data_IF_664547472781
#
_entry.id   IF_664547472781
#
_cell.length_a   1.000
_cell.length_b   1.000
_cell.length_c   1.000
_cell.angle_alpha   90.00
_cell.angle_beta   90.00
_cell.angle_gamma   90.00
#
_symmetry.space_group_name_H-M   'P 1'
#
loop_
_entity.id
_entity.type
_entity.pdbx_description
1 polymer ?
#
# COMPACT_ATOMS: atom_id res chain seq x y z
N UNK A 1 24.53 -3.92 0.24
CA UNK A 1 24.78 -3.89 -1.08
C UNK A 1 26.04 -2.64 -1.27
N UNK A 2 26.92 -2.56 -1.81
CA UNK A 2 27.77 -1.06 -2.02
C UNK A 2 28.36 -0.84 -3.37
N UNK A 3 28.08 0.30 -4.21
CA UNK A 3 28.40 0.94 -5.35
C UNK A 3 29.94 1.43 -5.46
N UNK A 4 30.81 0.82 -6.09
CA UNK A 4 31.93 1.93 -5.84
C UNK A 4 32.27 2.11 -7.86
N UNK A 5 31.84 3.18 -8.42
CA UNK A 5 32.13 2.79 -9.91
C UNK A 5 31.36 1.86 -10.51
N UNK A 6 31.98 1.03 -11.06
CA UNK A 6 31.58 -0.60 -11.99
C UNK A 6 31.20 -1.39 -10.89
N UNK A 7 31.98 -1.39 -10.21
CA UNK A 7 31.95 -2.57 -9.11
C UNK A 7 30.92 -2.57 -8.05
N UNK A 8 29.85 -3.93 -8.07
CA UNK A 8 28.85 -3.57 -7.27
C UNK A 8 29.44 -5.00 -6.46
N UNK A 9 29.89 -4.55 -4.41
CA UNK A 9 30.08 -4.93 -3.44
C UNK A 9 28.62 -5.78 -2.72
N UNK A 10 28.94 -6.95 -2.54
CA UNK A 10 27.22 -7.63 -2.22
C UNK A 10 28.55 -8.05 -0.54
N UNK A 11 27.79 -8.13 0.34
CA UNK A 11 27.49 -8.83 1.82
C UNK A 11 26.54 -9.66 1.57
N UNK A 12 26.96 -10.78 1.95
CA UNK A 12 25.65 -12.11 2.69
C UNK A 12 26.39 -12.33 4.02
N UNK A 13 24.82 -12.41 4.74
CA UNK A 13 24.98 -12.24 6.37
C UNK A 13 24.01 -13.53 6.58
N UNK A 14 24.56 -14.56 7.00
CA UNK A 14 23.92 -15.88 7.03
C UNK A 14 23.48 -16.69 8.84
N UNK A 15 22.12 -16.10 8.95
CA UNK A 15 22.04 -16.81 10.89
C UNK A 15 21.49 -18.15 10.54
N UNK A 16 22.00 -18.55 12.01
CA UNK A 16 21.41 -20.09 11.70
C UNK A 16 21.54 -20.41 13.32
N UNK A 17 20.27 -21.21 13.75
CA UNK A 17 20.25 -21.21 15.20
C UNK A 17 19.67 -22.72 15.09
N UNK A 18 20.89 -23.61 15.84
CA UNK A 18 20.47 -24.84 16.17
C UNK A 18 21.12 -25.70 17.88
N UNK A 19 20.14 -25.87 18.54
CA UNK A 19 20.34 -26.69 19.86
C UNK A 19 20.98 -25.40 20.68
N UNK A 20 20.17 -24.36 20.79
CA UNK A 20 20.85 -23.04 21.59
C UNK A 20 22.13 -22.75 21.22
N UNK A 21 22.60 -22.46 19.97
CA UNK A 21 23.69 -22.50 18.98
C UNK A 21 23.29 -21.34 18.15
N UNK A 22 23.34 -19.79 18.30
CA UNK A 22 23.03 -19.15 17.38
C UNK A 22 24.51 -18.49 16.47
N UNK A 23 24.49 -18.39 15.32
CA UNK A 23 25.82 -18.77 14.37
C UNK A 23 25.42 -17.66 13.19
N UNK A 24 26.18 -16.29 13.29
CA UNK A 24 25.86 -15.78 12.50
C UNK A 24 27.37 -15.56 11.55
N UNK A 25 27.31 -15.87 9.73
CA UNK A 25 28.25 -15.99 8.77
C UNK A 25 27.97 -14.79 8.10
N UNK A 26 29.43 -14.03 7.78
CA UNK A 26 29.38 -12.90 6.57
C UNK A 26 29.92 -13.25 5.66
N UNK A 27 29.84 -12.82 4.53
CA UNK A 27 30.65 -13.28 3.43
C UNK A 27 30.26 -12.21 2.24
N UNK A 28 31.65 -11.63 1.68
CA UNK A 28 31.51 -10.44 1.08
C UNK A 28 31.96 -11.10 -0.39
N UNK A 29 31.23 -10.52 -1.34
CA UNK A 29 31.86 -10.70 -2.87
C UNK A 29 31.83 -9.30 -3.83
N UNK A 30 32.86 -8.97 -4.80
CA UNK A 30 32.29 -8.17 -5.82
C UNK A 30 32.34 -8.77 -7.10
N UNK A 31 31.15 -8.21 -7.70
CA UNK A 31 30.89 -7.93 -9.87
C UNK A 31 31.52 -6.61 -9.65
N UNK A 32 31.87 -7.68 -11.13
CA UNK A 32 31.83 -5.83 -12.20
C UNK A 32 30.73 -5.99 -12.99
N UNK A 33 29.90 -6.88 -13.41
CA UNK A 33 28.66 -7.28 -14.28
C UNK A 33 27.72 -6.01 -13.20
N UNK A 34 26.80 -4.92 -13.95
CA UNK A 34 25.95 -4.12 -13.24
C UNK A 34 25.09 -5.04 -13.52
N UNK A 35 24.40 -5.07 -12.50
CA UNK A 35 22.67 -5.91 -12.30
C UNK A 35 21.88 -5.18 -13.52
N UNK A 36 21.33 -5.70 -14.00
CA UNK A 36 20.79 -4.78 -15.45
C UNK A 36 19.89 -5.92 -15.55
N UNK A 37 18.21 -5.36 -15.02
CA UNK A 37 17.53 -6.25 -14.85
C UNK A 37 17.02 -7.63 -14.32
N UNK A 38 15.59 -7.08 -13.94
CA UNK A 38 15.06 -8.29 -12.72
C UNK A 38 14.55 -9.87 -13.19
N UNK A 39 14.88 -10.45 -14.14
CA UNK A 39 14.73 -12.22 -14.44
C UNK A 39 16.11 -12.61 -15.00
N UNK A 40 17.81 -11.89 -14.34
CA UNK A 40 18.89 -12.46 -14.35
C UNK A 40 19.34 -12.82 -13.34
N UNK A 41 19.62 -14.13 -12.55
CA UNK A 41 20.17 -14.52 -11.77
C UNK A 41 21.28 -13.81 -11.34
N UNK A 42 21.49 -13.15 -9.94
CA UNK A 42 22.45 -11.75 -9.74
C UNK A 42 24.05 -12.59 -9.19
N UNK A 43 24.47 -12.63 -9.98
CA UNK A 43 25.81 -13.32 -10.58
C UNK A 43 27.13 -12.74 -8.88
N UNK A 44 26.68 -13.03 -7.74
CA UNK A 44 27.70 -12.70 -6.67
C UNK A 44 29.15 -12.00 -7.41
N UNK A 45 29.75 -12.58 -8.09
CA UNK A 45 31.23 -12.43 -8.40
C UNK A 45 32.18 -12.94 -7.79
N UNK A 46 32.95 -12.64 -7.34
CA UNK A 46 34.53 -13.20 -6.95
C UNK A 46 34.27 -12.77 -5.04
N UNK A 47 34.42 -13.95 -4.66
CA UNK A 47 34.45 -13.71 -2.80
C UNK A 47 36.36 -13.04 -2.66
N UNK A 48 35.91 -11.94 -1.90
CA UNK A 48 36.87 -10.59 -1.47
C UNK A 48 36.67 -10.97 0.60
N UNK A 49 37.49 -10.74 1.26
CA UNK A 49 37.88 -10.13 2.42
C UNK A 49 36.91 -8.92 2.99
N UNK A 50 36.43 -9.01 3.99
CA UNK A 50 35.21 -8.14 4.73
C UNK A 50 36.23 -6.83 4.61
N UNK A 51 37.29 -6.70 5.02
CA UNK A 51 38.42 -6.02 4.88
C UNK A 51 38.34 -4.97 4.09
N UNK A 52 38.06 -5.54 2.59
CA UNK A 52 38.05 -4.64 1.69
C UNK A 52 37.16 -3.63 1.75
N UNK A 53 36.56 -3.41 2.16
CA UNK A 53 34.78 -2.88 2.36
C UNK A 53 35.64 -2.45 3.09
N UNK A 54 35.69 -0.36 3.49
CA UNK A 54 35.51 0.25 5.05
C UNK A 54 34.49 0.04 6.01
N UNK A 55 33.11 0.28 5.36
CA UNK A 55 32.31 0.26 6.09
C UNK A 55 32.16 -1.85 6.77
N UNK A 56 32.91 -2.59 6.39
CA UNK A 56 32.78 -3.92 6.50
C UNK A 56 33.89 -4.37 7.55
N UNK A 57 34.74 -3.28 7.51
CA UNK A 57 36.09 -3.91 8.10
C UNK A 57 36.34 -4.37 9.73
N UNK A 58 35.42 -4.25 10.26
CA UNK A 58 34.88 -3.92 11.79
C UNK A 58 34.03 -5.15 11.96
N UNK A 59 33.96 -6.16 10.53
CA UNK A 59 32.28 -7.34 10.90
C UNK A 59 32.98 -8.10 10.81
N UNK A 60 32.73 -9.19 12.14
CA UNK A 60 33.32 -10.13 12.21
C UNK A 60 33.21 -11.23 10.80
N UNK A 61 33.77 -12.19 10.18
CA UNK A 61 33.13 -13.29 9.29
C UNK A 61 32.42 -14.39 10.16
N UNK A 62 33.04 -14.39 11.12
CA UNK A 62 31.95 -15.60 11.96
C UNK A 62 31.90 -15.52 13.39
N UNK A 63 30.63 -15.51 13.77
CA UNK A 63 30.40 -15.09 15.71
C UNK A 63 29.48 -15.96 15.79
N UNK A 64 29.68 -16.31 17.23
CA UNK A 64 28.95 -17.80 17.68
C UNK A 64 27.99 -17.10 19.04
N UNK A 65 26.84 -17.46 19.63
CA UNK A 65 25.95 -17.14 20.36
C UNK A 65 25.66 -18.37 21.10
N UNK A 66 25.84 -18.54 22.47
CA UNK A 66 25.36 -20.09 22.71
C UNK A 66 24.01 -19.02 23.97
N UNK A 67 23.41 -20.29 24.28
CA UNK A 67 22.11 -20.20 24.87
C UNK A 67 21.51 -18.93 24.48
N UNK A 68 21.10 -19.09 23.11
CA UNK A 68 20.35 -18.51 22.56
C UNK A 68 18.78 -19.07 22.32
N UNK A 69 17.78 -18.74 22.78
CA UNK A 69 16.36 -19.37 22.56
C UNK A 69 15.85 -18.97 21.28
N UNK A 70 16.22 -17.97 20.67
CA UNK A 70 15.14 -17.38 19.76
C UNK A 70 16.45 -16.90 18.14
N UNK A 71 16.17 -16.35 17.54
CA UNK A 71 16.66 -15.72 16.28
C UNK A 71 16.71 -14.07 16.87
N UNK A 72 18.25 -13.58 16.33
CA UNK A 72 18.68 -12.36 16.63
C UNK A 72 18.14 -11.51 15.66
N UNK A 73 16.93 -11.66 15.03
CA UNK A 73 15.86 -10.74 14.03
C UNK A 73 14.48 -11.22 14.26
N UNK A 74 13.82 -10.34 13.67
CA UNK A 74 12.96 -10.49 13.53
C UNK A 74 11.86 -10.63 11.76
N UNK A 75 11.07 -10.90 12.08
CA UNK A 75 10.32 -11.39 10.07
C UNK A 75 8.75 -10.86 10.29
N UNK A 76 8.71 -10.18 9.59
CA UNK A 76 6.87 -9.83 9.73
C UNK A 76 6.50 -10.11 8.69
N UNK A 77 6.28 -11.32 8.91
CA UNK A 77 5.13 -12.23 7.32
C UNK A 77 3.69 -12.09 7.52
N UNK A 78 3.35 -11.38 5.88
CA UNK A 78 2.05 -11.11 5.60
C UNK A 78 1.37 -12.48 6.25
N UNK A 79 -0.18 -12.28 6.54
CA UNK A 79 -0.73 -13.82 6.64
C UNK A 79 -1.87 -13.58 5.63
N UNK A 80 -0.82 -14.03 4.59
CA UNK A 80 -1.04 -14.76 2.97
C UNK A 80 -0.64 -16.20 2.64
N UNK A 81 -1.54 -16.73 2.25
CA UNK A 81 -0.80 -18.18 1.44
C UNK A 81 0.47 -17.12 0.28
N UNK A 82 1.52 -17.76 0.05
CA UNK A 82 2.10 -17.34 -1.11
C UNK A 82 1.53 -18.03 -2.37
N UNK A 83 1.35 -16.94 -3.52
CA UNK A 83 0.28 -17.23 -4.38
C UNK A 83 1.53 -17.68 -5.43
N UNK A 84 3.02 -16.94 -5.58
CA UNK A 84 3.60 -17.19 -6.41
C UNK A 84 4.25 -18.73 -6.64
N UNK A 85 4.55 -18.62 -5.30
CA UNK A 85 5.57 -20.18 -5.12
C UNK A 85 5.46 -20.75 -3.57
N UNK A 86 4.05 -21.74 -3.70
CA UNK A 86 3.55 -22.17 -2.71
C UNK A 86 3.96 -23.24 -1.81
N UNK A 87 5.60 -23.42 -2.70
CA UNK A 87 6.57 -24.41 -1.43
C UNK A 87 7.47 -23.33 -0.50
N UNK A 88 7.56 -21.79 -1.08
CA UNK A 88 8.13 -20.78 -0.51
C UNK A 88 7.60 -20.67 1.28
N UNK A 89 8.43 -20.63 2.09
CA UNK A 89 7.84 -20.24 3.20
C UNK A 89 7.72 -18.82 3.55
N UNK A 90 8.25 -17.95 2.69
CA UNK A 90 8.45 -16.55 2.07
C UNK A 90 6.47 -15.84 2.75
N UNK A 91 6.39 -14.54 2.76
CA UNK A 91 5.02 -13.91 2.63
C UNK A 91 5.35 -13.32 1.54
N UNK A 92 4.26 -13.10 1.46
CA UNK A 92 4.10 -11.90 -0.88
C UNK A 92 3.28 -11.02 0.44
N UNK A 93 3.21 -9.96 -1.23
CA UNK A 93 2.84 -9.16 -0.46
C UNK A 93 0.95 -8.56 -0.42
N UNK A 94 0.41 -8.06 0.31
CA UNK A 94 -0.94 -7.75 0.50
C UNK A 94 -1.72 -7.59 -1.08
N UNK A 95 -1.17 -6.87 -1.87
CA UNK A 95 -1.39 -7.02 -3.29
C UNK A 95 -1.32 -8.14 -4.34
N UNK A 96 -0.81 -9.39 -3.78
CA UNK A 96 0.04 -10.23 -4.86
C UNK A 96 -1.22 -10.80 -5.45
N UNK A 97 -2.02 -10.91 -5.18
CA UNK A 97 -3.22 -11.52 -5.80
C UNK A 97 -3.90 -10.73 -7.20
N UNK A 98 -3.99 -8.90 -6.56
CA UNK A 98 -4.07 -7.90 -7.27
C UNK A 98 -3.59 -7.42 -8.50
N UNK A 99 -2.24 -8.10 -8.82
CA UNK A 99 -0.92 -7.38 -9.43
C UNK A 99 -1.26 -7.06 -11.15
N UNK A 100 -2.34 -8.45 -11.69
CA UNK A 100 -2.76 -8.60 -13.17
C UNK A 100 -3.61 -7.41 -12.85
N UNK A 101 -4.61 -7.08 -12.30
CA UNK A 101 -5.38 -5.88 -12.40
C UNK A 101 -5.26 -4.69 -11.66
N UNK A 102 -4.10 -4.38 -11.30
CA UNK A 102 -3.28 -3.16 -10.76
C UNK A 102 -2.50 -2.76 -12.40
N UNK A 103 -1.96 -4.02 -13.02
CA UNK A 103 -1.59 -3.64 -14.73
C UNK A 103 -2.59 -3.11 -15.40
N UNK A 104 -3.71 -3.59 -15.63
CA UNK A 104 -4.72 -3.66 -16.37
C UNK A 104 -5.24 -1.98 -16.14
N UNK A 105 -5.59 -1.76 -14.45
CA UNK A 105 -5.73 -0.45 -14.12
C UNK A 105 -5.08 0.44 -14.74
N UNK A 106 -3.53 0.19 -14.93
CA UNK A 106 -2.68 1.32 -15.47
C UNK A 106 -2.75 1.46 -16.83
N UNK A 107 -2.80 0.35 -17.46
CA UNK A 107 -2.94 0.39 -18.85
C UNK A 107 -4.58 0.86 -19.69
N UNK A 108 -5.54 1.33 -18.56
CA UNK A 108 -6.52 2.00 -18.76
C UNK A 108 -6.67 3.12 -18.47
N UNK A 109 -5.75 3.67 -17.57
CA UNK A 109 -5.91 5.44 -16.98
C UNK A 109 -4.80 5.57 -18.15
N UNK A 110 -3.94 4.93 -18.80
CA UNK A 110 -3.15 5.65 -20.06
C UNK A 110 -3.80 5.49 -21.13
N UNK A 111 -4.67 4.73 -21.41
CA UNK A 111 -5.88 4.96 -22.29
C UNK A 111 -6.50 5.98 -22.09
N UNK A 112 -7.05 6.25 -20.93
CA UNK A 112 -8.10 7.36 -20.59
C UNK A 112 -7.26 8.95 -20.89
N UNK A 113 -6.03 8.87 -20.48
CA UNK A 113 -5.32 9.95 -20.71
C UNK A 113 -4.82 10.60 -22.07
N UNK A 114 -5.19 9.45 -23.28
CA UNK A 114 -4.43 9.23 -24.63
C UNK A 114 -6.45 9.72 -25.40
N UNK A 115 -7.40 9.03 -24.40
CA UNK A 115 -8.39 9.74 -25.13
C UNK A 115 -8.44 11.23 -25.14
N UNK A 116 -8.52 11.87 -24.05
CA UNK A 116 -8.02 13.37 -23.61
C UNK A 116 -7.59 13.70 -25.01
N UNK A 117 -6.19 12.84 -24.58
CA UNK A 117 -5.05 13.93 -25.71
C UNK A 117 -5.81 13.78 -27.15
N UNK A 118 -6.21 12.72 -27.65
CA UNK A 118 -5.97 12.77 -29.05
C UNK A 118 -7.42 13.19 -29.83
N UNK A 119 -8.66 13.42 -28.92
CA UNK A 119 -9.87 13.74 -29.34
C UNK A 119 -10.12 15.87 -28.89
N UNK A 120 -8.84 16.46 -28.65
CA UNK A 120 -8.49 17.75 -28.94
C UNK A 120 -9.52 18.21 -29.88
N UNK A 121 -10.08 19.45 -29.62
CA UNK A 121 -10.93 19.81 -30.87
C UNK A 121 -9.98 20.37 -32.01
N UNK A 122 -9.62 20.28 -33.03
CA UNK A 122 -9.00 21.03 -34.00
C UNK A 122 -10.09 21.34 -35.07
N UNK A 123 -9.58 22.62 -35.91
CA UNK A 123 -9.85 23.07 -36.85
C UNK A 123 -9.12 22.85 -38.47
N UNK A 124 -9.71 22.21 -39.12
CA UNK A 124 -8.98 21.89 -40.12
C UNK A 124 -9.06 22.79 -41.27
N UNK A 125 -8.78 23.74 -41.87
CA UNK A 125 -8.95 24.44 -42.80
C UNK A 125 -8.15 24.71 -43.76
N UNK A 126 -8.61 25.23 -44.81
CA UNK A 126 -7.78 25.66 -45.89
C UNK A 126 -7.02 27.00 -45.86
N UNK A 127 -5.80 27.08 -46.60
CA UNK A 127 -4.07 27.96 -46.21
C UNK A 127 -5.06 29.40 -46.62
N UNK A 128 -5.93 29.20 -47.22
CA UNK A 128 -6.84 30.48 -47.46
C UNK A 128 -7.36 31.37 -46.60
N UNK A 129 -8.16 30.66 -45.25
CA UNK A 129 -8.63 31.37 -44.34
C UNK A 129 -7.37 31.34 -43.08
N UNK A 130 -6.38 31.53 -43.48
CA UNK A 130 -5.31 31.85 -42.75
C UNK A 130 -4.62 33.53 -43.29
N UNK A 131 -4.13 34.07 -42.58
CA UNK A 131 -2.96 35.42 -43.06
C UNK A 131 -1.75 34.68 -43.04
N UNK A 132 -0.98 35.32 -44.18
CA UNK A 132 0.12 35.01 -44.53
C UNK A 132 1.60 36.10 -44.53
N UNK A 133 2.48 35.49 -43.84
CA UNK A 133 3.78 36.43 -44.23
C UNK A 133 3.97 36.90 -45.35
N UNK A 134 5.21 38.02 -44.96
CA UNK A 134 5.96 38.20 -46.35
C UNK A 134 6.34 36.69 -47.19
N UNK A 135 6.70 36.07 -46.74
CA UNK A 135 7.48 34.71 -47.60
C UNK A 135 6.24 33.82 -47.64
N UNK A 136 5.06 34.34 -47.75
CA UNK A 136 3.90 33.35 -48.28
C UNK A 136 3.91 32.06 -47.10
N UNK A 137 4.41 32.27 -45.82
CA UNK A 137 3.62 31.27 -44.68
C UNK A 137 2.42 31.60 -43.69
N UNK A 138 1.65 30.45 -43.55
CA UNK A 138 0.52 30.41 -43.09
C UNK A 138 1.16 31.09 -41.68
N UNK A 139 0.31 32.28 -40.95
CA UNK A 139 0.59 32.36 -39.85
C UNK A 139 -1.05 31.92 -38.92
N UNK A 140 -0.38 30.84 -37.85
CA UNK A 140 -1.25 31.12 -37.21
C UNK A 140 -1.67 31.68 -36.18
N UNK A 141 -3.41 31.79 -34.70
CA UNK A 141 -3.25 33.04 -34.25
C UNK A 141 -2.10 32.61 -32.97
N UNK A 142 -1.90 33.49 -32.31
CA UNK A 142 -0.76 33.22 -30.84
C UNK A 142 -1.56 32.95 -29.87
N UNK A 143 -1.40 31.60 -29.12
CA UNK A 143 -1.67 30.90 -27.66
C UNK A 143 -2.66 29.32 -28.44
N UNK A 144 -2.77 30.00 -29.96
CA UNK A 144 -4.08 28.61 -30.41
C UNK A 144 -3.95 28.13 -31.48
N UNK A 145 -2.58 28.13 -31.54
CA UNK A 145 -1.55 27.34 -32.78
C UNK A 145 -2.17 25.78 -32.62
N UNK A 146 -2.15 25.00 -31.47
CA UNK A 146 -2.60 23.77 -32.10
C UNK A 146 -4.39 23.40 -31.70
N UNK A 147 -4.94 24.33 -32.42
CA UNK A 147 -6.24 24.37 -32.67
C UNK A 147 -6.47 24.40 -33.72
N UNK A 148 -5.68 24.77 -34.91
CA UNK A 148 -5.55 25.18 -36.17
C UNK A 148 -4.87 23.89 -37.46
N UNK A 149 -5.35 22.93 -38.05
CA UNK A 149 -4.48 22.67 -38.99
C UNK A 149 -4.73 23.30 -40.45
N UNK A 150 -3.46 23.86 -40.93
CA UNK A 150 -3.85 24.48 -42.17
C UNK A 150 -3.94 22.98 -42.87
N UNK A 151 -4.69 23.35 -44.18
CA UNK A 151 -4.37 21.58 -44.78
C UNK A 151 -4.10 22.31 -46.38
N UNK A 152 -2.97 22.86 -46.57
CA UNK A 152 -2.60 22.96 -48.02
C UNK A 152 -3.66 24.07 -48.64
N UNK A 153 -3.38 24.53 -50.02
CA UNK A 153 -3.67 25.46 -50.74
C UNK A 153 -5.13 25.07 -51.58
N UNK A 154 -5.61 25.70 -51.42
CA UNK A 154 -7.33 25.32 -52.50
C UNK A 154 -7.63 23.70 -52.43
N UNK A 155 -7.52 23.32 -50.51
CA UNK A 155 -8.20 22.20 -50.81
C UNK A 155 -10.13 22.79 -50.55
N UNK A 156 -11.13 21.70 -52.04
CA UNK A 156 -11.96 22.06 -51.50
C UNK A 156 -12.74 20.94 -50.97
N UNK A 157 -13.52 21.26 -49.90
CA UNK A 157 -14.81 19.99 -49.43
C UNK A 157 -15.29 19.45 -50.95
N UNK A 158 -15.22 18.12 -50.76
CA UNK A 158 -16.01 17.37 -51.96
C UNK A 158 -17.50 17.47 -51.95
N UNK A 159 -17.85 17.85 -51.23
CA UNK A 159 -19.34 18.25 -51.08
C UNK A 159 -19.94 19.69 -51.39
N UNK A 160 -19.43 20.42 -50.86
CA UNK A 160 -19.61 21.72 -51.20
C UNK A 160 -18.92 22.53 -52.33
N UNK A 161 -18.08 22.18 -52.58
CA UNK A 161 -16.66 22.58 -53.74
C UNK A 161 -16.29 23.91 -53.13
N UNK A 162 -16.12 24.53 -52.23
CA UNK A 162 -15.93 25.71 -51.49
C UNK A 162 -14.74 25.43 -50.68
N UNK A 163 -13.68 26.38 -50.35
CA UNK A 163 -12.34 26.13 -49.60
C UNK A 163 -13.07 25.11 -48.23
N UNK A 164 -12.01 24.31 -47.64
CA UNK A 164 -12.03 23.47 -47.02
C UNK A 164 -12.41 23.90 -45.97
N UNK A 165 -13.63 24.10 -44.36
CA UNK A 165 -13.36 24.59 -43.49
C UNK A 165 -14.15 23.37 -42.63
N UNK A 166 -13.57 22.35 -41.49
CA UNK A 166 -14.02 21.51 -41.09
C UNK A 166 -13.71 21.78 -39.37
N UNK A 167 -14.48 21.64 -38.38
CA UNK A 167 -14.47 21.29 -37.09
C UNK A 167 -14.39 19.92 -36.77
N UNK A 168 -13.07 19.55 -36.53
CA UNK A 168 -12.72 18.27 -35.66
C UNK A 168 -13.57 18.35 -34.17
N UNK A 169 -14.12 18.19 -33.42
CA UNK A 169 -14.61 17.95 -31.88
C UNK A 169 -15.31 16.50 -31.61
N UNK A 170 -14.19 15.55 -31.81
CA UNK A 170 -15.32 14.16 -31.40
C UNK A 170 -15.60 14.31 -29.69
N UNK A 171 -16.37 13.81 -29.37
CA UNK A 171 -17.19 13.37 -28.14
C UNK A 171 -16.24 11.84 -27.66
N UNK A 172 -16.05 12.32 -26.38
CA UNK A 172 -15.09 11.99 -25.63
C UNK A 172 -15.78 10.85 -24.40
N UNK A 173 -15.42 9.46 -24.66
CA UNK A 173 -15.94 8.68 -24.00
C UNK A 173 -15.62 7.79 -22.47
N UNK A 174 -15.32 9.54 -21.66
CA UNK A 174 -15.53 9.70 -20.52
C UNK A 174 -16.07 8.50 -19.59
N UNK A 175 -17.14 8.58 -19.87
CA UNK A 175 -18.11 8.43 -18.80
C UNK A 175 -17.49 6.08 -18.94
N UNK A 176 -17.34 6.00 -20.12
CA UNK A 176 -17.21 4.42 -20.41
C UNK A 176 -15.55 4.28 -19.79
N UNK A 177 -14.82 5.00 -19.74
CA UNK A 177 -13.54 4.62 -19.19
C UNK A 177 -13.62 4.97 -17.69
N UNK A 178 -14.24 5.59 -17.17
CA UNK A 178 -14.33 5.49 -15.89
C UNK A 178 -14.96 4.22 -15.20
N UNK A 179 -15.83 4.61 -15.63
CA UNK A 179 -16.57 2.79 -15.35
C UNK A 179 -15.96 1.50 -15.49
N UNK A 180 -15.34 0.94 -16.63
CA UNK A 180 -14.16 0.57 -16.80
C UNK A 180 -13.23 0.27 -15.99
N UNK A 181 -12.36 1.80 -15.45
CA UNK A 181 -11.55 1.48 -14.42
C UNK A 181 -12.16 1.27 -13.44
N UNK A 182 -13.61 1.70 -12.74
CA UNK A 182 -13.75 1.40 -11.13
C UNK A 182 -14.21 0.01 -11.11
N UNK A 183 -14.73 -0.35 -12.22
CA UNK A 183 -14.65 -2.34 -12.26
C UNK A 183 -13.36 -2.92 -11.69
N UNK A 184 -12.10 -2.43 -12.00
CA UNK A 184 -11.27 -3.08 -12.23
C UNK A 184 -10.60 -2.63 -10.23
N UNK A 185 -11.08 -1.52 -10.42
CA UNK A 185 -10.47 -1.21 -9.18
C UNK A 185 -10.93 -1.71 -7.86
N UNK A 186 -12.51 -2.29 -8.40
CA UNK A 186 -13.12 -3.07 -7.63
C UNK A 186 -12.39 -4.66 -7.34
N UNK A 187 -12.32 -5.08 -8.46
CA UNK A 187 -11.36 -6.21 -8.37
C UNK A 187 -10.37 -6.12 -7.69
N UNK A 188 -9.29 -5.00 -7.06
CA UNK A 188 -8.24 -5.25 -6.85
C UNK A 188 -8.59 -4.75 -5.62
N UNK A 189 -9.45 -4.16 -5.08
CA UNK A 189 -9.85 -4.56 -3.68
C UNK A 189 -10.78 -5.77 -3.31
N UNK A 190 -11.19 -6.16 -4.02
CA UNK A 190 -11.87 -7.50 -3.64
C UNK A 190 -10.32 -8.43 -3.43
N UNK A 191 -9.65 -8.99 -4.57
CA UNK A 191 -8.64 -9.42 -4.32
C UNK A 191 -7.49 -9.12 -3.40
N UNK A 192 -7.59 -7.87 -2.73
CA UNK A 192 -6.44 -7.67 -1.46
C UNK A 192 -7.06 -7.58 -0.11
N UNK A 193 -8.17 -7.95 -0.17
CA UNK A 193 -9.50 -8.37 0.75
C UNK A 193 -9.76 -7.00 1.57
N UNK A 194 -9.65 -5.97 0.45
CA UNK A 194 -10.11 -4.53 1.46
C UNK A 194 -12.14 -4.83 0.80
N UNK A 195 -12.75 -3.73 1.48
CA UNK A 195 -13.80 -3.34 1.26
C UNK A 195 -13.85 -2.54 -0.03
N UNK A 196 -15.10 -2.90 -0.70
CA UNK A 196 -15.54 -2.32 -1.77
C UNK A 196 -15.94 -0.75 -1.59
N UNK A 197 -15.41 0.18 -2.05
CA UNK A 197 -15.57 1.32 -1.72
C UNK A 197 -14.39 2.07 -1.18
N UNK A 198 -13.79 1.40 -0.58
CA UNK A 198 -11.90 1.79 -0.08
C UNK A 198 -11.14 2.61 -0.80
N UNK A 199 -11.12 2.01 -2.25
CA UNK A 199 -10.41 2.63 -3.49
C UNK A 199 -10.83 2.54 -4.51
N UNK A 200 -12.16 2.44 -5.12
CA UNK A 200 -13.47 2.53 -6.06
C UNK A 200 -14.24 3.62 -5.58
N UNK A 201 -14.81 4.23 -6.39
CA UNK A 201 -15.94 5.35 -5.73
C UNK A 201 -17.39 4.44 -5.19
N UNK A 202 -17.36 4.91 -4.70
CA UNK A 202 -17.93 4.58 -3.44
C UNK A 202 -20.06 4.28 -4.57
N UNK A 203 -20.15 5.48 -5.33
CA UNK A 203 -21.21 5.85 -5.57
C UNK A 203 -21.67 5.37 -6.96
N UNK A 204 -20.37 4.25 -7.18
CA UNK A 204 -20.82 3.84 -8.59
C UNK A 204 -21.14 2.59 -8.71
N UNK A 205 -21.79 1.80 -7.41
CA UNK A 205 -22.39 0.46 -6.72
C UNK A 205 -23.48 0.73 -6.00
N UNK A 206 -24.66 0.50 -6.84
CA UNK A 206 -25.77 -0.15 -6.56
C UNK A 206 -25.22 -1.76 -5.67
N UNK A 207 -25.14 -1.64 -4.22
CA UNK A 207 -25.22 -2.69 -3.13
C UNK A 207 -26.19 -2.97 -2.43
N UNK A 208 -26.67 -3.69 -2.39
CA UNK A 208 -27.50 -4.13 -0.96
C UNK A 208 -26.55 -3.78 0.27
N UNK A 209 -27.50 -3.72 1.51
CA UNK A 209 -27.13 -3.20 2.66
C UNK A 209 -26.11 -4.80 3.51
N UNK A 210 -26.44 -5.75 2.87
CA UNK A 210 -25.83 -6.93 3.32
C UNK A 210 -24.90 -6.77 2.66
N UNK A 211 -24.54 -6.45 1.46
CA UNK A 211 -22.99 -6.86 0.20
C UNK A 211 -22.18 -5.99 1.14
N UNK A 212 -22.54 -4.37 1.68
CA UNK A 212 -21.59 -3.15 2.09
C UNK A 212 -21.08 -4.12 3.58
N UNK A 213 -22.28 -4.65 4.75
CA UNK A 213 -21.76 -5.49 5.57
C UNK A 213 -20.42 -6.34 5.28
N UNK A 214 -21.13 -7.79 4.59
CA UNK A 214 -19.94 -8.74 4.27
C UNK A 214 -18.77 -7.51 3.75
N UNK A 215 -18.60 -7.21 2.95
CA UNK A 215 -17.43 -6.35 2.67
C UNK A 215 -16.64 -5.94 3.23
N UNK A 216 -17.36 -5.20 4.65
CA UNK A 216 -16.34 -4.42 5.73
C UNK A 216 -16.29 -5.50 7.12
N UNK A 217 -16.90 -6.70 6.38
CA UNK A 217 -16.52 -7.45 8.09
C UNK A 217 -15.12 -8.05 7.45
N UNK A 218 -15.15 -8.51 5.50
CA UNK A 218 -13.93 -8.91 5.00
C UNK A 218 -12.91 -8.24 5.24
N UNK A 219 -12.70 -7.01 5.17
CA UNK A 219 -11.64 -5.74 5.29
C UNK A 219 -11.54 -5.95 6.86
N UNK A 220 -12.09 -5.82 7.95
CA UNK A 220 -11.65 -6.21 9.15
C UNK A 220 -11.30 -7.51 9.18
N UNK A 221 -11.64 -8.44 8.91
CA UNK A 221 -10.77 -9.49 9.39
C UNK A 221 -9.27 -9.69 8.52
N UNK A 222 -9.29 -9.26 7.30
CA UNK A 222 -7.71 -8.85 6.81
C UNK A 222 -7.19 -8.36 7.14
N UNK A 223 -7.32 -7.13 8.19
CA UNK A 223 -6.70 -6.13 9.17
C UNK A 223 -6.51 -6.93 10.19
N UNK A 224 -7.25 -7.45 11.11
CA UNK A 224 -6.92 -8.56 11.94
C UNK A 224 -5.96 -9.06 12.30
N UNK A 225 -5.33 -9.71 10.81
CA UNK A 225 -4.65 -10.80 10.67
C UNK A 225 -3.44 -10.01 10.51
N UNK A 226 -3.49 -8.66 9.68
CA UNK A 226 -2.61 -8.15 9.58
C UNK A 226 -1.57 -7.46 10.85
N UNK A 227 -2.57 -7.14 11.72
CA UNK A 227 -2.63 -6.73 13.31
C UNK A 227 -2.00 -7.58 14.04
N UNK A 228 -2.20 -9.24 13.86
CA UNK A 228 -2.10 -10.29 15.10
C UNK A 228 -0.22 -10.52 14.40
N UNK A 229 -0.64 -11.12 12.50
CA UNK A 229 0.87 -11.32 12.22
C UNK A 229 1.78 -10.00 12.93
N UNK A 230 1.73 -8.54 12.79
CA UNK A 230 2.46 -7.43 13.24
C UNK A 230 3.08 -7.66 14.77
N UNK A 231 1.90 -7.83 15.74
CA UNK A 231 2.10 -8.56 16.96
C UNK A 231 3.07 -9.54 17.71
N UNK A 232 2.96 -10.30 16.89
CA UNK A 232 3.73 -11.61 16.63
C UNK A 232 5.06 -11.35 16.29
N UNK A 233 5.73 -10.43 15.31
CA UNK A 233 6.80 -10.10 15.15
C UNK A 233 7.34 -8.76 15.70
N UNK A 234 6.64 -8.14 16.30
CA UNK A 234 6.85 -7.12 17.51
C UNK A 234 7.73 -7.55 18.66
N UNK A 235 6.76 -8.79 19.26
CA UNK A 235 7.29 -9.47 20.47
C UNK A 235 8.58 -10.06 19.94
N UNK A 236 8.92 -10.85 18.90
CA UNK A 236 9.90 -11.45 18.44
C UNK A 236 10.60 -10.60 18.48
N UNK A 237 11.18 -8.92 18.07
CA UNK A 237 11.89 -8.13 17.61
C UNK A 237 12.23 -7.80 19.39
N UNK A 238 11.18 -7.87 20.07
CA UNK A 238 11.20 -7.22 21.72
C UNK A 238 11.69 -8.50 22.31
N UNK A 239 12.01 -9.62 21.71
CA UNK A 239 12.75 -10.96 22.61
C UNK A 239 14.05 -11.18 21.86
N UNK A 240 14.02 -10.75 20.85
CA UNK A 240 15.64 -10.77 20.14
C UNK A 240 16.79 -9.40 20.81
N UNK A 241 15.65 -8.31 20.93
CA UNK A 241 16.49 -7.59 22.07
C UNK A 241 16.98 -7.71 23.29
N UNK A 242 16.06 -8.47 24.14
CA UNK A 242 16.06 -8.79 25.40
C UNK A 242 17.37 -9.92 25.08
N UNK A 243 17.78 -10.82 24.14
CA UNK A 243 18.86 -11.47 24.07
C UNK A 243 20.02 -10.83 23.78
N UNK A 244 19.77 -9.56 22.79
CA UNK A 244 21.06 -8.86 23.34
C UNK A 244 21.61 -8.00 24.12
N UNK A 245 20.51 -7.46 24.42
CA UNK A 245 20.48 -6.91 26.18
C UNK A 245 21.62 -7.78 26.96
N UNK A 246 20.86 -9.07 27.22
CA UNK A 246 21.74 -10.11 27.84
C UNK A 246 23.02 -10.25 27.39
N UNK A 247 23.22 -10.48 26.07
CA UNK A 247 25.07 -10.64 25.96
C UNK A 247 25.89 -9.73 25.20
N UNK A 248 25.45 -8.26 25.47
CA UNK A 248 26.51 -7.47 25.44
C UNK A 248 26.08 -6.69 27.19
N UNK A 249 25.29 -7.17 28.26
CA UNK A 249 25.26 -7.11 29.52
C UNK A 249 24.79 -5.13 29.54
N UNK A 250 24.48 -4.69 28.54
CA UNK A 250 23.78 -3.17 28.49
C UNK A 250 22.89 -2.50 29.31
N UNK A 251 22.04 -3.86 30.13
CA UNK A 251 20.71 -3.46 30.99
C UNK A 251 21.10 -4.36 31.97
N UNK A 252 20.34 -4.11 33.62
CA UNK A 252 20.25 -5.43 34.47
C UNK A 252 18.89 -5.87 33.62
N UNK A 253 18.71 -7.69 34.03
CA UNK A 253 17.32 -8.16 33.53
C UNK A 253 16.35 -7.97 34.34
N UNK A 254 15.35 -7.74 33.38
CA UNK A 254 13.97 -7.92 32.93
C UNK A 254 13.13 -8.70 32.28
N UNK A 255 12.13 -8.44 33.12
CA UNK A 255 10.71 -8.87 31.98
C UNK A 255 10.18 -7.91 31.03
N UNK A 256 9.72 -7.85 29.54
CA UNK A 256 9.35 -6.66 28.73
C UNK A 256 7.80 -7.24 28.78
N UNK A 257 7.00 -6.61 28.50
CA UNK A 257 5.53 -7.09 28.27
C UNK A 257 5.34 -6.28 27.33
N UNK A 258 4.97 -6.52 25.74
CA UNK A 258 4.52 -5.68 24.99
C UNK A 258 3.23 -6.13 25.05
N UNK A 259 2.37 -4.98 24.53
CA UNK A 259 1.24 -4.86 24.38
C UNK A 259 1.19 -3.53 23.64
N UNK A 260 0.06 -4.28 22.93
CA UNK A 260 -0.59 -3.43 21.49
C UNK A 260 -1.50 -2.57 21.36
N UNK A 261 -2.17 -1.61 21.51
CA UNK A 261 -2.98 -1.30 21.19
C UNK A 261 -3.79 -0.80 19.80
N UNK A 262 -4.58 -1.12 19.32
CA UNK A 262 -5.10 -0.83 17.75
C UNK A 262 -6.13 -0.14 17.82
N UNK A 263 -5.98 0.92 16.79
CA UNK A 263 -7.20 1.74 16.67
C UNK A 263 -8.13 1.76 15.27
N UNK A 264 -8.83 0.64 15.61
CA UNK A 264 -10.06 0.08 14.81
C UNK A 264 -10.66 1.07 14.45
N UNK A 265 -11.13 2.11 14.56
CA UNK A 265 -12.38 3.07 14.45
C UNK A 265 -12.45 3.34 13.08
N UNK A 266 -11.76 3.36 12.03
CA UNK A 266 -12.26 3.32 10.56
C UNK A 266 -12.68 2.26 10.14
N UNK A 267 -12.28 1.17 10.93
CA UNK A 267 -13.03 -0.14 9.89
C UNK A 267 -14.06 -0.80 10.78
N UNK A 268 -14.53 -0.70 11.90
CA UNK A 268 -15.67 -0.79 12.94
C UNK A 268 -16.55 0.35 12.97
N UNK A 269 -17.90 0.23 12.58
CA UNK A 269 -19.07 0.87 12.69
C UNK A 269 -19.73 1.19 14.31
N UNK A 270 -18.84 2.30 14.75
CA UNK A 270 -18.60 2.14 16.27
C UNK A 270 -20.33 2.43 16.32
N UNK A 271 -21.16 3.16 15.57
CA UNK A 271 -22.68 3.58 15.75
C UNK A 271 -23.40 2.21 15.97
N UNK A 272 -22.77 1.33 15.47
CA UNK A 272 -23.25 -0.08 14.74
C UNK A 272 -23.11 -0.88 16.59
N UNK A 273 -21.84 -0.89 16.56
CA UNK A 273 -21.66 -1.30 18.30
C UNK A 273 -22.38 -0.77 19.31
N UNK A 274 -22.33 0.52 19.15
CA UNK A 274 -23.25 1.42 20.57
C UNK A 274 -24.28 1.17 20.38
N UNK A 275 -25.47 0.61 19.31
CA UNK A 275 -26.23 0.33 18.83
C UNK A 275 -26.65 -0.81 19.48
N UNK A 276 -25.88 -1.73 19.29
CA UNK A 276 -25.86 -3.28 19.79
C UNK A 276 -25.19 -3.18 21.48
N UNK A 277 -24.74 -1.95 21.92
CA UNK A 277 -24.38 -2.64 23.24
C UNK A 277 -25.74 -1.44 24.07
N UNK A 278 -26.17 -0.92 23.50
CA UNK A 278 -27.38 -0.31 24.18
C UNK A 278 -28.66 -1.71 24.03
N UNK A 279 -28.75 -1.98 23.16
CA UNK A 279 -29.75 -3.34 23.08
C UNK A 279 -29.44 -4.37 23.83
N UNK A 280 -28.36 -4.85 23.83
CA UNK A 280 -27.66 -5.84 25.02
C UNK A 280 -28.18 -5.08 26.97
N UNK A 281 -27.67 -4.21 26.70
CA UNK A 281 -28.20 -3.66 27.81
C UNK A 281 -29.37 -3.46 28.41
N UNK A 282 -30.61 -2.90 27.12
CA UNK A 282 -32.01 -2.77 27.90
C UNK A 282 -32.47 -4.29 27.67
N UNK A 283 -32.12 -5.06 27.18
CA UNK A 283 -32.21 -6.67 26.90
C UNK A 283 -31.81 -7.60 28.51
N UNK A 284 -30.71 -6.79 29.40
CA UNK A 284 -30.40 -7.20 30.16
C UNK A 284 -28.99 -8.16 30.42
N UNK A 285 -28.47 -8.10 29.12
CA UNK A 285 -27.60 -9.49 28.74
C UNK A 285 -26.09 -8.62 29.13
N UNK A 286 -26.06 -7.49 29.03
CA UNK A 286 -24.51 -7.03 29.92
C UNK A 286 -25.32 -5.97 30.96
N UNK A 287 -24.12 -5.98 32.35
CA UNK A 287 -24.75 -5.02 33.19
C UNK A 287 -24.22 -3.46 32.75
N UNK A 288 -24.50 -2.42 34.03
CA UNK A 288 -24.49 -1.26 33.62
C UNK A 288 -22.91 -0.71 33.84
N UNK A 289 -21.55 -1.26 34.49
CA UNK A 289 -20.71 -1.47 34.70
C UNK A 289 -20.10 -1.94 33.52
N UNK A 290 -20.09 -3.22 32.99
CA UNK A 290 -20.04 -3.62 31.62
C UNK A 290 -19.51 -2.83 30.61
N UNK A 291 -20.93 -2.69 30.42
CA UNK A 291 -21.52 -1.31 29.48
C UNK A 291 -20.91 0.00 29.56
N UNK A 292 -20.19 0.59 30.65
CA UNK A 292 -19.60 1.91 30.94
C UNK A 292 -18.01 1.40 30.32
N UNK A 293 -17.43 0.51 30.64
CA UNK A 293 -16.03 -0.52 30.68
C UNK A 293 -15.83 -0.83 28.52
N UNK A 294 -17.12 -1.11 28.41
CA UNK A 294 -16.94 -0.97 27.13
C UNK A 294 -17.13 -0.12 26.11
N UNK A 295 -17.83 1.06 26.68
CA UNK A 295 -17.96 2.23 26.09
C UNK A 295 -17.02 3.54 26.32
N UNK A 296 -16.15 2.99 27.64
CA UNK A 296 -15.59 4.27 27.54
C UNK A 296 -14.41 3.59 27.84
N UNK A 297 -13.66 3.04 27.92
CA UNK A 297 -12.73 1.87 28.24
C UNK A 297 -12.20 2.48 29.89
N UNK A 298 -13.11 2.50 30.67
CA UNK A 298 -12.76 2.58 31.88
C UNK A 298 -12.71 1.18 32.67
N UNK A 299 -11.63 1.18 33.35
CA UNK A 299 -11.71 0.00 34.96
C UNK A 299 -12.84 -0.30 35.68
N UNK A 300 -12.88 -1.31 35.84
CA UNK A 300 -14.02 -1.78 36.57
C UNK A 300 -14.42 -0.53 38.07
N UNK A 301 -13.17 -0.63 38.63
CA UNK A 301 -13.25 0.46 39.54
C UNK A 301 -13.63 1.79 39.49
N UNK A 302 -13.48 2.23 38.39
CA UNK A 302 -13.96 3.85 37.39
C UNK A 302 -15.00 3.40 36.80
N UNK A 303 -15.42 2.53 36.70
CA UNK A 303 -17.12 2.59 35.90
C UNK A 303 -18.07 2.46 36.96
N UNK A 304 -17.84 1.58 38.29
CA UNK A 304 -18.87 1.44 39.30
C UNK A 304 -18.06 2.65 40.02
N UNK A 305 -17.35 4.04 40.49
CA UNK A 305 -17.47 4.98 41.07
C UNK A 305 -18.10 5.85 40.42
N UNK A 306 -18.43 5.93 39.04
CA UNK A 306 -19.49 6.48 38.30
C UNK A 306 -20.73 6.00 37.78
N UNK A 307 -20.79 5.09 38.31
CA UNK A 307 -22.20 4.46 38.18
C UNK A 307 -22.71 4.96 39.55
N UNK A 308 -22.08 5.00 40.90
CA UNK A 308 -22.59 5.45 42.32
C UNK A 308 -22.60 6.70 42.18
N UNK A 309 -22.04 7.67 41.73
CA UNK A 309 -22.19 9.17 41.65
C UNK A 309 -23.63 9.54 40.92
N UNK A 310 -23.88 8.40 39.66
CA UNK A 310 -25.39 8.70 39.04
C UNK A 310 -26.55 8.37 39.81
N UNK A 311 -26.39 7.54 40.67
CA UNK A 311 -27.61 7.05 41.85
C UNK A 311 -27.54 7.66 42.34
N UNK A 312 -26.25 8.46 43.51
CA UNK A 312 -26.51 9.25 44.29
C UNK A 312 -25.74 10.62 44.03
N UNK A 313 -26.42 11.54 42.96
CA UNK A 313 -25.99 12.76 42.87
C UNK A 313 -25.53 13.24 44.37
N UNK A 314 -24.34 14.36 44.58
CA UNK A 314 -23.84 14.71 45.90
C UNK A 314 -24.89 15.65 45.77
N UNK A 315 -25.73 16.14 46.87
CA UNK A 315 -26.51 16.60 47.61
C UNK A 315 -25.53 18.19 47.91
N UNK A 316 -24.47 18.40 47.58
CA UNK A 316 -23.45 19.39 48.43
C UNK A 316 -23.23 20.43 47.24
N UNK A 317 -24.22 21.12 47.07
CA UNK A 317 -24.20 22.68 46.86
C UNK A 317 -25.19 23.46 47.35
N UNK A 318 -24.97 24.02 48.07
CA UNK A 318 -25.67 25.56 48.73
C UNK A 318 -23.72 26.25 48.92
#
# INVERSE_FOLDING_TARGET
>A
FRRKGKKLYTRLEHHSLQDGRYTVENRAFVSTKAIVKTDEIVQLGMEIKLETVDEWADISPHEEFQNADCTLFSYLKMPLANNIDPDSPLGVAVYSRAEKQIQDADEIYGATLWEYKSKETAIQASNEFFKKNRQGEVLLPKGQERLYYPMGNSIADPTTGKPLFNVYSPDIRDQSFFNGYNRIIQKVEFNSGLAYGTLSDPQSVEKTAEEIKTSKQRSYSTVKDIQNSTEEAIRSLVRSIEVWVEFGHLAPPGKVEVSCDWDDSLIVDKKYELEQLRADLAAGIIGPVEFRMKRYGETEDQAVKALAKIQFPDDTQE
#
